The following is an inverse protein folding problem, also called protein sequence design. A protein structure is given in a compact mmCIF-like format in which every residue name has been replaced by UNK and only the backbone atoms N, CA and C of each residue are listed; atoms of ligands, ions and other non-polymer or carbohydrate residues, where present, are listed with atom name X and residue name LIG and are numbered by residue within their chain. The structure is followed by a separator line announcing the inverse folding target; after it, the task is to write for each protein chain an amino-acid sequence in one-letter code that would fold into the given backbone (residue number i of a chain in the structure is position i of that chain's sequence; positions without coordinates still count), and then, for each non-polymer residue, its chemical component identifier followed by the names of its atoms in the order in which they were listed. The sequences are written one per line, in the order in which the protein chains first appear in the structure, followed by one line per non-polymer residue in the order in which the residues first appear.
data_IF_210212693828
#
_entry.id   IF_210212693828
#
_cell.length_a   1.000
_cell.length_b   1.000
_cell.length_c   1.000
_cell.angle_alpha   90.00
_cell.angle_beta   90.00
_cell.angle_gamma   90.00
#
_symmetry.space_group_name_H-M   'P 1'
#
loop_
_entity.id
_entity.type
_entity.pdbx_description
1 polymer ?
#
# COMPACT_ATOMS: atom_id res chain seq x y z
N UNK A 1 92.86 -13.06 13.36
CA UNK A 1 91.80 -13.23 12.57
C UNK A 1 90.19 -13.27 12.72
N UNK A 2 89.42 -11.97 12.14
CA UNK A 2 88.35 -11.66 12.49
C UNK A 2 87.40 -12.12 11.69
N UNK A 3 86.28 -12.67 11.64
CA UNK A 3 85.11 -13.24 11.20
C UNK A 3 84.23 -12.29 11.24
N UNK A 4 84.10 -11.36 10.22
CA UNK A 4 82.74 -10.24 10.29
C UNK A 4 81.53 -10.82 9.81
N UNK A 5 80.38 -11.47 10.72
CA UNK A 5 79.07 -11.81 10.72
C UNK A 5 78.48 -10.74 10.01
N UNK A 6 77.73 -10.99 8.37
CA UNK A 6 77.13 -9.49 7.65
C UNK A 6 75.55 -10.01 8.26
N UNK A 7 74.80 -9.63 9.12
CA UNK A 7 73.08 -10.15 9.27
C UNK A 7 72.82 -9.46 8.08
N UNK A 8 71.95 -9.70 7.24
CA UNK A 8 70.95 -9.17 6.14
C UNK A 8 70.07 -8.80 6.62
N UNK A 9 69.44 -7.49 6.76
CA UNK A 9 68.08 -7.07 6.98
C UNK A 9 67.05 -7.42 5.83
N UNK A 10 66.64 -8.36 6.14
CA UNK A 10 64.91 -8.60 5.13
C UNK A 10 64.08 -7.92 5.56
N UNK A 11 63.83 -6.74 4.27
CA UNK A 11 62.73 -5.88 4.46
C UNK A 11 61.34 -6.87 3.48
N UNK A 12 60.48 -7.18 4.27
CA UNK A 12 59.07 -7.45 4.29
C UNK A 12 58.24 -6.35 3.36
N UNK A 13 58.25 -6.59 2.47
CA UNK A 13 57.37 -5.47 1.71
C UNK A 13 56.03 -6.25 2.22
N UNK A 14 54.90 -6.06 3.20
CA UNK A 14 53.71 -5.92 3.19
C UNK A 14 52.76 -5.25 2.33
N UNK A 15 52.57 -5.81 0.86
CA UNK A 15 51.01 -5.42 0.25
C UNK A 15 50.22 -5.67 0.56
N UNK A 16 49.47 -4.44 1.51
CA UNK A 16 48.51 -4.46 1.26
C UNK A 16 47.46 -4.44 0.02
N UNK A 17 46.73 -5.10 -0.04
CA UNK A 17 45.72 -5.25 -0.62
C UNK A 17 44.55 -4.76 -0.46
N UNK A 18 44.30 -2.83 -0.84
CA UNK A 18 43.33 -2.87 -0.54
C UNK A 18 41.65 -2.92 -1.46
N UNK A 19 41.29 -4.14 -1.00
CA UNK A 19 39.62 -4.18 -1.59
C UNK A 19 39.04 -3.52 -1.68
N UNK A 20 39.01 -2.50 -2.75
CA UNK A 20 38.13 -1.51 -2.89
C UNK A 20 36.30 -2.01 -3.40
N UNK A 21 35.65 -2.40 -2.08
CA UNK A 21 34.83 -3.16 -2.61
C UNK A 21 33.35 -1.98 -3.06
N UNK A 22 33.30 -2.17 -4.69
CA UNK A 22 33.00 -1.57 -5.32
C UNK A 22 31.17 -1.40 -4.95
N UNK A 23 30.67 -1.05 -3.84
CA UNK A 23 29.57 -1.20 -3.83
C UNK A 23 28.86 -0.06 -5.00
N UNK A 24 28.22 -1.27 -5.63
CA UNK A 24 27.11 -1.16 -7.19
C UNK A 24 26.43 -0.01 -6.15
N UNK A 25 26.19 1.47 -6.72
CA UNK A 25 24.87 1.88 -6.50
C UNK A 25 24.01 1.61 -7.63
N UNK A 26 23.01 0.98 -7.11
CA UNK A 26 21.57 0.81 -7.35
C UNK A 26 21.01 1.98 -7.50
N UNK A 27 21.58 2.48 -9.10
CA UNK A 27 20.77 3.46 -9.37
C UNK A 27 19.17 3.22 -9.31
N UNK A 28 18.55 3.53 -8.06
CA UNK A 28 17.21 3.34 -7.74
C UNK A 28 16.48 3.95 -9.34
N UNK A 29 16.06 3.83 -10.48
CA UNK A 29 15.27 3.97 -11.14
C UNK A 29 14.44 4.29 -10.22
N UNK A 30 14.12 5.28 -10.03
CA UNK A 30 12.49 6.12 -9.42
C UNK A 30 11.79 6.11 -10.57
N UNK A 31 11.14 4.77 -10.11
CA UNK A 31 10.14 4.45 -11.30
C UNK A 31 9.22 5.45 -11.22
N UNK A 32 8.71 6.10 -12.27
CA UNK A 32 7.90 6.86 -12.46
C UNK A 32 6.68 6.99 -11.74
N UNK A 33 6.50 7.72 -10.25
CA UNK A 33 5.54 7.82 -9.89
C UNK A 33 4.76 7.76 -10.12
N UNK A 34 3.56 6.42 -10.34
CA UNK A 34 2.35 6.80 -10.54
C UNK A 34 1.65 7.88 -9.77
N UNK A 35 1.46 9.03 -10.48
CA UNK A 35 0.68 10.32 -9.54
C UNK A 35 -0.55 9.37 -9.66
N UNK A 36 -0.88 9.12 -7.93
CA UNK A 36 -2.15 8.51 -7.79
C UNK A 36 -3.17 9.78 -7.63
N UNK A 37 -2.63 10.95 -7.83
CA UNK A 37 -3.73 12.02 -7.82
C UNK A 37 -2.82 12.54 -8.90
N UNK A 38 -3.81 13.83 -9.80
CA UNK A 38 -3.82 14.49 -10.79
C UNK A 38 -3.54 15.91 -10.21
N UNK A 39 -2.88 16.53 -11.07
CA UNK A 39 -2.61 18.45 -10.41
C UNK A 39 -4.20 19.02 -10.34
N UNK A 40 -5.50 18.56 -10.54
CA UNK A 40 -6.72 18.84 -10.64
C UNK A 40 -7.17 18.04 -9.10
N UNK A 41 -6.57 17.09 -8.53
CA UNK A 41 -6.85 16.34 -7.59
C UNK A 41 -7.97 15.20 -7.72
N UNK A 42 -7.48 14.54 -9.00
CA UNK A 42 -8.70 13.71 -9.10
C UNK A 42 -7.70 12.31 -9.22
N UNK A 43 -8.11 11.17 -7.95
CA UNK A 43 -7.40 10.00 -8.20
C UNK A 43 -7.84 8.96 -9.00
N UNK A 44 -6.61 8.30 -9.25
CA UNK A 44 -6.48 7.13 -9.99
C UNK A 44 -6.50 5.64 -9.24
N UNK A 45 -6.62 5.05 -10.11
CA UNK A 45 -6.11 3.32 -9.64
C UNK A 45 -4.54 3.11 -9.99
N UNK A 46 -3.95 3.26 -9.39
CA UNK A 46 -2.72 2.98 -9.31
C UNK A 46 -2.88 1.46 -10.25
N UNK A 47 -1.27 1.62 -11.17
CA UNK A 47 -1.45 0.12 -12.30
C UNK A 47 -1.13 -0.97 -11.79
N UNK A 48 0.32 -0.61 -10.44
CA UNK A 48 0.80 -1.76 -10.18
C UNK A 48 0.80 -1.89 -8.70
N UNK A 49 -0.62 -1.25 -7.95
CA UNK A 49 -0.79 -1.47 -6.89
C UNK A 49 -0.87 -2.79 -6.04
N UNK A 50 -1.02 -4.23 -7.30
CA UNK A 50 -1.11 -5.66 -6.47
C UNK A 50 0.40 -5.99 -6.22
N UNK A 51 1.35 -5.57 -7.30
CA UNK A 51 3.16 -6.11 -6.75
C UNK A 51 3.73 -4.99 -5.82
N UNK A 52 3.67 -4.19 -5.91
CA UNK A 52 4.43 -2.81 -4.92
C UNK A 52 3.71 -2.85 -3.79
N UNK A 53 2.42 -2.47 -3.42
CA UNK A 53 1.34 -2.15 -2.43
C UNK A 53 1.69 -3.11 -1.20
N UNK A 54 1.39 -3.30 -0.18
CA UNK A 54 1.57 -4.21 0.71
C UNK A 54 0.07 -4.43 1.07
N UNK A 55 -0.23 -6.09 0.95
CA UNK A 55 -1.56 -6.40 1.63
C UNK A 55 -2.25 -6.22 2.67
N UNK A 56 -3.32 -5.42 2.81
CA UNK A 56 -3.66 -5.33 4.23
C UNK A 56 -4.34 -5.86 5.04
N UNK A 57 -5.53 -7.02 3.90
CA UNK A 57 -6.42 -8.15 4.41
C UNK A 57 -7.40 -8.08 3.46
N UNK A 58 -8.54 -9.12 3.71
CA UNK A 58 -9.33 -9.04 3.15
C UNK A 58 -11.11 -8.83 4.23
N UNK A 59 -11.97 -8.63 4.01
CA UNK A 59 -13.27 -8.13 4.03
C UNK A 59 -14.17 -8.82 3.44
N UNK A 60 -14.56 -9.73 4.02
CA UNK A 60 -15.76 -11.27 3.86
C UNK A 60 -17.35 -10.20 3.92
N UNK A 61 -17.92 -9.58 3.00
CA UNK A 61 -19.27 -9.29 3.18
C UNK A 61 -20.36 -10.57 2.88
N UNK A 62 -20.83 -10.89 4.18
CA UNK A 62 -22.09 -12.11 4.18
C UNK A 62 -23.01 -11.75 3.57
N UNK A 63 -23.30 -12.73 2.59
CA UNK A 63 -24.80 -13.23 1.77
C UNK A 63 -26.15 -12.74 2.87
N UNK A 64 -26.97 -12.00 2.54
CA UNK A 64 -28.27 -11.54 3.31
C UNK A 64 -28.75 -12.91 3.40
N UNK A 65 -29.44 -14.02 3.03
CA UNK A 65 -29.97 -15.07 3.08
C UNK A 65 -29.85 -16.59 2.34
N UNK A 66 -28.30 -16.67 2.37
CA UNK A 66 -27.12 -17.59 1.90
C UNK A 66 -26.55 -18.16 2.59
N UNK A 67 -25.87 -19.38 2.61
CA UNK A 67 -24.25 -19.14 3.21
C UNK A 67 -23.17 -18.70 2.35
N UNK A 68 -22.31 -18.37 2.82
CA UNK A 68 -21.29 -17.71 1.85
C UNK A 68 -21.10 -16.00 2.14
N UNK A 69 -20.24 -15.52 1.38
CA UNK A 69 -20.40 -14.37 1.12
C UNK A 69 -21.01 -13.97 -0.42
N UNK A 70 -21.70 -12.31 -0.67
CA UNK A 70 -21.93 -11.78 -1.33
C UNK A 70 -20.31 -11.32 -2.26
N UNK A 71 -19.95 -10.54 -1.56
CA UNK A 71 -18.60 -9.79 -1.90
C UNK A 71 -17.26 -10.03 -1.18
N UNK A 72 -16.15 -9.70 -1.68
CA UNK A 72 -14.87 -9.96 -1.00
C UNK A 72 -13.88 -8.65 -1.41
N UNK A 73 -13.64 -7.94 -0.38
CA UNK A 73 -13.23 -6.92 -0.37
C UNK A 73 -11.45 -6.75 0.02
N UNK A 74 -10.66 -7.13 -0.85
CA UNK A 74 -9.22 -6.94 -0.78
C UNK A 74 -8.53 -5.48 -0.66
N UNK A 75 -7.72 -5.37 0.73
CA UNK A 75 -7.36 -3.81 0.56
C UNK A 75 -5.34 -4.07 0.69
N UNK A 76 -5.27 -2.75 0.14
CA UNK A 76 -3.81 -2.76 -0.28
C UNK A 76 -3.26 -1.59 0.19
N UNK A 77 -2.33 -1.47 0.81
CA UNK A 77 -1.51 0.29 1.53
C UNK A 77 -0.17 0.50 0.85
N UNK A 78 -0.15 1.86 0.08
CA UNK A 78 0.89 1.75 -0.48
C UNK A 78 2.66 1.80 0.39
N UNK A 79 3.66 1.55 0.03
CA UNK A 79 4.90 1.40 0.90
C UNK A 79 5.02 2.29 1.95
N UNK A 80 5.64 1.33 3.06
CA UNK A 80 5.66 2.38 4.40
C UNK A 80 4.60 2.67 5.37
N UNK A 81 3.57 2.60 4.86
CA UNK A 81 1.57 2.76 4.89
C UNK A 81 1.78 1.97 6.57
N UNK A 82 2.43 0.91 6.43
CA UNK A 82 1.71 -0.04 7.65
C UNK A 82 2.82 0.44 8.40
N UNK A 83 4.05 0.32 8.68
CA UNK A 83 5.41 0.84 8.90
C UNK A 83 4.91 1.75 9.86
N UNK A 84 4.86 3.07 9.39
CA UNK A 84 4.45 3.82 9.86
C UNK A 84 3.30 4.31 10.80
N UNK A 85 1.73 3.34 10.18
CA UNK A 85 0.97 3.27 11.20
C UNK A 85 1.01 2.44 12.29
N UNK A 86 1.88 1.66 12.01
CA UNK A 86 1.76 0.87 14.07
C UNK A 86 3.30 1.66 14.71
N UNK A 87 3.88 2.47 14.09
CA UNK A 87 4.52 3.67 14.82
C UNK A 87 3.55 4.54 15.58
N UNK A 88 2.70 5.12 14.90
CA UNK A 88 2.23 6.50 15.05
C UNK A 88 0.81 6.44 15.79
N UNK A 89 -0.20 5.41 14.97
CA UNK A 89 -1.48 4.89 15.24
C UNK A 89 -2.28 5.71 14.13
N UNK A 90 -1.55 6.46 13.08
CA UNK A 90 -2.52 7.25 12.22
C UNK A 90 -1.71 7.12 10.92
N UNK A 91 -2.89 6.91 9.77
CA UNK A 91 -2.01 7.02 8.26
C UNK A 91 -1.25 8.05 7.91
N UNK A 92 0.10 8.34 7.57
CA UNK A 92 0.78 8.82 6.95
C UNK A 92 0.56 9.87 5.79
N UNK A 93 0.60 10.89 5.86
CA UNK A 93 0.32 11.84 4.70
C UNK A 93 0.94 11.32 3.50
N UNK A 94 -0.48 11.25 2.61
CA UNK A 94 0.33 10.99 1.28
C UNK A 94 0.18 9.05 1.07
N UNK A 95 0.03 8.31 2.50
CA UNK A 95 -0.50 7.47 2.47
C UNK A 95 -1.88 7.09 0.84
N UNK A 96 -1.51 5.98 0.44
CA UNK A 96 -2.85 5.40 -0.66
C UNK A 96 -2.97 4.04 -0.17
N UNK A 97 -4.67 3.92 -0.12
CA UNK A 97 -5.38 2.33 0.38
C UNK A 97 -6.64 2.98 -0.74
N UNK A 98 -6.06 0.76 -1.35
CA UNK A 98 -6.39 0.57 -2.78
C UNK A 98 -7.67 -0.61 -2.32
N UNK A 99 -8.91 -0.51 -2.04
CA UNK A 99 -9.84 -1.56 -2.23
C UNK A 99 -10.29 -2.19 -3.05
N UNK A 100 -10.11 -3.35 -3.54
CA UNK A 100 -10.82 -4.20 -4.89
C UNK A 100 -12.22 -4.51 -4.51
N UNK A 101 -13.18 -4.07 -4.92
CA UNK A 101 -13.96 -5.38 -4.50
C UNK A 101 -14.72 -6.12 -5.51
N UNK A 102 -14.67 -7.76 -4.96
CA UNK A 102 -14.97 -8.87 -5.99
C UNK A 102 -16.61 -8.80 -5.42
N UNK A 103 -17.22 -9.76 -6.84
CA UNK A 103 -18.62 -10.85 -6.19
C UNK A 103 -17.83 -11.77 -5.61
N UNK A 104 -18.69 -12.59 -4.62
CA UNK A 104 -18.00 -13.89 -4.58
C UNK A 104 -18.63 -15.02 -4.98
N UNK A 105 -17.68 -15.86 -5.77
CA UNK A 105 -18.53 -17.45 -5.55
C UNK A 105 -18.37 -18.49 -4.24
N UNK A 106 -19.49 -19.23 -4.01
CA UNK A 106 -19.17 -20.35 -3.05
C UNK A 106 -20.03 -21.29 -2.94
N UNK A 107 -18.84 -22.06 -2.84
CA UNK A 107 -18.77 -23.58 -3.21
C UNK A 107 -18.46 -24.55 -2.10
N UNK A 108 -18.60 -25.98 -2.84
CA UNK A 108 -18.01 -26.57 -1.44
C UNK A 108 -16.74 -27.17 -1.90
N UNK A 109 -15.76 -27.46 -1.00
CA UNK A 109 -14.29 -27.49 -1.44
C UNK A 109 -14.15 -28.72 -0.40
N UNK A 110 -13.10 -29.70 -0.82
CA UNK A 110 -12.36 -30.44 0.58
C UNK A 110 -11.97 -29.57 1.85
N UNK A 111 -12.29 -28.50 2.22
CA UNK A 111 -11.83 -27.96 3.51
C UNK A 111 -13.15 -27.39 4.01
N UNK A 112 -14.11 -27.51 3.24
CA UNK A 112 -15.40 -27.12 3.46
C UNK A 112 -16.44 -26.30 2.53
N UNK A 113 -17.62 -25.28 2.56
CA UNK A 113 -17.91 -24.42 2.32
C UNK A 113 -17.01 -23.17 1.75
N UNK A 114 -16.56 -22.45 1.05
CA UNK A 114 -15.54 -21.70 0.89
C UNK A 114 -16.26 -20.71 -0.30
N UNK A 115 -15.97 -19.19 0.52
CA UNK A 115 -16.30 -18.12 -0.51
C UNK A 115 -14.89 -17.85 -1.57
N UNK A 116 -14.92 -17.15 -2.51
CA UNK A 116 -13.41 -17.11 -2.76
C UNK A 116 -13.79 -15.96 -4.10
N UNK A 117 -12.78 -14.63 -4.76
CA UNK A 117 -13.28 -14.25 -5.69
C UNK A 117 -13.59 -14.75 -6.60
N UNK A 118 -14.34 -13.54 -7.38
CA UNK A 118 -15.21 -14.01 -8.88
C UNK A 118 -15.19 -12.78 -9.87
N UNK A 119 -15.78 -11.83 -10.25
CA UNK A 119 -15.55 -10.90 -10.91
C UNK A 119 -15.38 -9.68 -10.14
N UNK A 120 -14.31 -8.86 -10.53
CA UNK A 120 -14.41 -7.71 -10.17
C UNK A 120 -14.87 -6.77 -10.40
N UNK A 121 -15.97 -6.04 -9.44
CA UNK A 121 -16.66 -4.93 -9.75
C UNK A 121 -16.23 -3.14 -10.06
N UNK A 122 -14.88 -3.15 -9.25
CA UNK A 122 -14.24 -2.08 -8.92
C UNK A 122 -13.14 -1.69 -7.68
N UNK A 123 -13.21 -0.19 -8.10
CA UNK A 123 -11.88 0.14 -6.71
C UNK A 123 -12.55 0.92 -6.11
N UNK A 124 -12.20 1.21 -4.47
CA UNK A 124 -12.12 2.48 -3.98
C UNK A 124 -10.81 3.11 -3.57
N UNK A 125 -10.41 4.13 -4.02
CA UNK A 125 -9.17 4.48 -4.02
C UNK A 125 -9.29 5.71 -2.76
N UNK A 126 -8.21 5.81 -1.52
CA UNK A 126 -8.65 6.91 -0.77
C UNK A 126 -6.70 7.10 -0.58
N UNK A 127 -6.64 8.57 -0.58
CA UNK A 127 -5.49 9.06 -0.44
C UNK A 127 -5.26 9.84 0.94
N UNK A 128 -4.45 9.99 1.59
CA UNK A 128 -4.16 10.78 3.09
C UNK A 128 -3.66 12.08 2.80
N UNK A 129 -4.82 13.06 3.10
CA UNK A 129 -3.97 14.66 3.29
C UNK A 129 -4.41 14.91 4.05
N UNK A 130 -3.19 15.28 5.05
CA UNK A 130 -3.10 16.26 6.18
C UNK A 130 -2.77 17.56 6.13
N UNK A 131 -2.79 17.81 4.64
CA UNK A 131 -2.38 19.69 4.60
C UNK A 131 -3.55 20.13 3.72
N UNK A 132 -4.63 19.40 3.70
CA UNK A 132 -5.75 19.75 2.51
C UNK A 132 -5.53 20.42 1.30
N UNK A 133 -4.87 19.92 0.42
CA UNK A 133 -4.29 20.47 -0.76
C UNK A 133 -5.45 20.08 -1.88
N UNK A 134 -6.12 19.91 -1.83
CA UNK A 134 -7.35 19.79 -2.84
C UNK A 134 -9.14 20.52 -2.52
N UNK A 135 -9.39 21.89 -1.31
CA UNK A 135 -9.60 22.21 -0.48
C UNK A 135 -10.97 22.77 -1.67
N UNK A 136 -10.99 22.59 -2.78
CA UNK A 136 -12.33 23.34 -3.39
C UNK A 136 -12.52 21.60 -4.18
N UNK A 137 -12.01 20.61 -4.20
CA UNK A 137 -12.85 19.74 -4.79
C UNK A 137 -13.33 18.51 -4.12
N UNK A 138 -14.50 18.69 -3.93
CA UNK A 138 -15.43 17.97 -3.49
C UNK A 138 -15.28 16.30 -3.19
N UNK A 139 -14.09 15.57 -4.07
CA UNK A 139 -14.10 14.64 -3.85
C UNK A 139 -12.85 14.69 -1.90
N UNK A 140 -12.23 15.72 -2.10
CA UNK A 140 -11.23 15.86 -0.62
C UNK A 140 -12.07 16.34 0.70
N UNK A 141 -11.50 15.64 1.52
CA UNK A 141 -12.14 16.37 2.70
C UNK A 141 -11.60 15.24 3.99
N UNK A 142 -11.90 15.56 5.32
CA UNK A 142 -11.35 14.72 6.63
C UNK A 142 -10.56 14.19 6.69
N UNK A 143 -9.59 14.97 5.88
CA UNK A 143 -8.10 14.31 5.72
C UNK A 143 -7.72 13.42 4.96
N UNK A 144 -8.71 13.18 3.66
CA UNK A 144 -8.60 11.99 2.83
C UNK A 144 -9.30 12.93 1.56
N UNK A 145 -8.54 12.11 0.53
CA UNK A 145 -9.11 11.94 -0.97
C UNK A 145 -10.01 10.81 -1.11
N UNK A 146 -11.37 10.80 -1.65
CA UNK A 146 -12.11 9.50 -1.79
C UNK A 146 -12.20 9.33 -2.87
N UNK A 147 -12.54 7.97 -3.78
CA UNK A 147 -13.03 7.80 -4.85
C UNK A 147 -13.72 6.39 -5.04
N UNK A 148 -14.17 5.81 -6.02
CA UNK A 148 -14.77 5.05 -6.44
C UNK A 148 -15.00 5.40 -8.11
N UNK A 149 -14.01 3.45 -8.58
CA UNK A 149 -13.93 3.11 -9.97
C UNK A 149 -14.52 2.26 -10.54
N UNK A 150 -15.32 2.14 -11.26
CA UNK A 150 -15.74 1.11 -11.82
C UNK A 150 -14.76 0.13 -12.84
N UNK A 151 -15.11 -1.32 -11.96
CA UNK A 151 -13.95 -1.77 -13.61
C UNK A 151 -13.63 -1.58 -15.07
N UNK A 152 -14.99 -1.17 -15.54
CA UNK A 152 -14.77 -0.92 -17.28
C UNK A 152 -14.14 1.00 -17.49
N UNK A 153 -13.93 1.12 -16.23
CA UNK A 153 -13.11 2.88 -16.55
C UNK A 153 -12.31 2.91 -15.18
N UNK A 154 -11.04 2.63 -15.33
CA UNK A 154 -10.49 2.59 -14.41
C UNK A 154 -10.03 4.22 -13.78
N UNK A 155 -9.77 5.10 -15.14
CA UNK A 155 -9.24 6.10 -15.12
C UNK A 155 -10.08 7.08 -14.53
N UNK A 156 -11.11 7.13 -14.65
CA UNK A 156 -12.54 7.75 -13.88
C UNK A 156 -13.73 7.62 -12.85
N UNK A 157 -13.22 8.42 -11.95
CA UNK A 157 -14.02 8.16 -10.78
C UNK A 157 -15.37 8.34 -11.39
N UNK A 158 -16.63 7.62 -10.36
CA UNK A 158 -17.55 8.03 -10.78
C UNK A 158 -18.21 8.84 -9.14
N UNK A 159 -17.62 8.85 -8.32
CA UNK A 159 -18.23 9.73 -7.33
C UNK A 159 -17.59 11.25 -7.27
N UNK A 160 -18.75 11.97 -6.81
CA UNK A 160 -19.00 12.88 -7.00
C UNK A 160 -19.07 14.40 -6.01
N UNK A 161 -19.16 13.47 -4.56
CA UNK A 161 -19.33 14.01 -3.18
C UNK A 161 -19.24 12.93 -2.43
N UNK A 162 -17.33 13.34 -1.55
CA UNK A 162 -17.09 12.29 -0.88
C UNK A 162 -18.14 11.74 0.83
N UNK A 163 -18.85 13.42 0.79
CA UNK A 163 -19.70 13.43 1.80
C UNK A 163 -21.25 12.65 1.32
N UNK A 164 -21.39 12.41 0.21
CA UNK A 164 -22.79 11.61 0.19
C UNK A 164 -21.95 10.25 -0.54
N UNK A 165 -21.09 10.36 -1.01
CA UNK A 165 -21.25 8.79 -1.99
C UNK A 165 -19.96 8.00 -0.63
N UNK A 166 -18.95 8.28 -0.24
CA UNK A 166 -17.77 7.81 1.19
C UNK A 166 -18.41 7.91 2.30
N UNK A 167 -18.20 9.10 3.20
CA UNK A 167 -18.06 9.15 4.51
C UNK A 167 -19.58 8.22 5.32
N UNK A 168 -20.92 8.29 4.87
CA UNK A 168 -22.26 7.71 5.80
C UNK A 168 -21.02 6.48 6.20
N UNK A 169 -20.62 5.91 5.02
CA UNK A 169 -20.24 4.31 5.42
C UNK A 169 -18.76 4.52 6.62
N UNK A 170 -18.34 5.31 6.12
CA UNK A 170 -17.01 5.19 7.04
C UNK A 170 -17.03 6.34 8.58
N UNK A 171 -18.30 6.73 8.84
CA UNK A 171 -18.39 7.48 10.07
C UNK A 171 -18.12 6.72 11.45
N UNK A 172 -18.37 5.59 11.61
CA UNK A 172 -18.26 4.58 12.63
C UNK A 172 -16.61 4.35 12.96
N UNK A 173 -15.97 4.58 11.61
CA UNK A 173 -14.31 4.50 11.84
C UNK A 173 -13.25 5.39 11.58
N UNK A 174 -14.40 6.54 12.45
CA UNK A 174 -13.78 7.71 12.34
C UNK A 174 -13.11 8.21 13.16
N UNK A 175 -12.89 8.00 14.67
CA UNK A 175 -12.08 7.29 15.53
C UNK A 175 -10.22 6.70 14.97
N UNK A 176 -10.82 5.63 14.48
CA UNK A 176 -9.83 5.31 13.61
C UNK A 176 -8.85 5.95 12.22
N UNK A 177 -9.13 6.94 12.27
CA UNK A 177 -8.70 7.96 11.18
C UNK A 177 -9.26 7.68 9.64
N UNK A 178 -10.86 7.31 9.88
CA UNK A 178 -12.31 7.16 8.85
C UNK A 178 -11.66 5.39 8.38
N UNK A 179 -10.45 4.74 8.61
CA UNK A 179 -10.10 3.20 8.34
C UNK A 179 -11.29 2.33 9.39
N UNK A 180 -11.16 0.85 9.05
CA UNK A 180 -11.83 -0.09 9.70
C UNK A 180 -10.68 -1.03 9.87
N UNK A 181 -9.85 -0.57 10.99
CA UNK A 181 -8.48 -0.95 11.08
C UNK A 181 -7.99 -2.32 11.94
N UNK A 182 -9.65 -2.46 12.02
CA UNK A 182 -9.44 -3.83 13.34
C UNK A 182 -9.53 -4.98 12.84
N UNK A 183 -10.17 -4.75 11.51
CA UNK A 183 -9.95 -6.24 10.42
C UNK A 183 -8.66 -6.17 9.44
N UNK A 184 -7.52 -5.79 9.90
CA UNK A 184 -6.52 -5.52 9.24
C UNK A 184 -5.40 -6.18 10.21
N UNK A 185 -4.89 -7.30 10.31
CA UNK A 185 -3.69 -7.62 11.31
C UNK A 185 -2.53 -7.41 10.93
N UNK A 186 -2.30 -6.77 9.67
CA UNK A 186 -0.64 -5.82 9.98
C UNK A 186 -1.12 -4.53 10.28
N UNK A 187 -1.98 -4.26 10.55
CA UNK A 187 -2.01 -3.00 11.37
C UNK A 187 -2.00 -2.54 12.88
N UNK A 188 -2.30 -4.10 13.53
CA UNK A 188 -2.14 -4.47 15.20
C UNK A 188 -1.23 -4.13 15.26
N UNK A 189 -0.83 -3.32 16.82
CA UNK A 189 -0.27 -3.16 17.43
C UNK A 189 0.23 -3.65 18.90
#
# INVERSE_FOLDING_TARGET
MRIINQVGIGIIVLLAMIGVAAYGQQKDTASKADTVVDANGNLHVPDDYRTTYQFLGSWAVAADQSKGSKELHDVYASPGTIAAYRREGRFPDGAVLVKEVFEADTGGMTTGTVSHAQTLKGWFVMMKDDNNRHPSNKLWGDGWGWSWFNFDNPSNTTSTDFKIDCQPCHVPAKASDWIYVSGYAPLRR
#
